data_IF_924120229236
#
_entry.id   IF_924120229236
#
_cell.length_a   1.000
_cell.length_b   1.000
_cell.length_c   1.000
_cell.angle_alpha   90.00
_cell.angle_beta   90.00
_cell.angle_gamma   90.00
#
_symmetry.space_group_name_H-M   'P 1'
#
loop_
_entity.id
_entity.type
_entity.pdbx_description
1 polymer ?
#
# COMPACT_ATOMS: atom_id res chain seq x y z
N UNK A 1 -14.83 12.60 24.92
CA UNK A 1 -13.48 11.27 24.29
C UNK A 1 -12.96 10.56 25.47
N UNK A 2 -13.58 10.82 26.98
CA UNK A 2 -13.06 10.39 28.05
C UNK A 2 -13.45 8.90 27.84
N UNK A 3 -15.22 8.61 27.99
CA UNK A 3 -15.44 7.42 28.04
C UNK A 3 -15.31 6.38 26.68
N UNK A 4 -14.54 7.19 25.40
CA UNK A 4 -14.68 6.18 24.60
C UNK A 4 -13.35 5.40 24.93
N UNK A 5 -12.15 6.51 25.50
CA UNK A 5 -11.05 5.78 26.22
C UNK A 5 -11.10 5.07 26.77
N UNK A 6 -11.89 5.27 28.13
CA UNK A 6 -12.17 4.43 29.16
C UNK A 6 -12.46 2.96 28.56
N UNK A 7 -13.47 3.41 27.55
CA UNK A 7 -13.83 1.59 26.63
C UNK A 7 -12.87 1.34 26.17
N UNK A 8 -11.89 1.75 25.65
CA UNK A 8 -10.74 0.88 24.52
C UNK A 8 -9.69 0.43 25.84
N UNK A 9 -9.55 1.26 26.66
CA UNK A 9 -8.78 0.60 27.71
C UNK A 9 -9.43 -0.88 28.16
N UNK A 10 -10.74 -0.80 28.35
CA UNK A 10 -11.39 -1.94 29.32
C UNK A 10 -11.21 -3.08 28.48
N UNK A 11 -11.75 -3.04 27.28
CA UNK A 11 -11.34 -3.88 26.03
C UNK A 11 -10.42 -4.55 25.79
N UNK A 12 -8.66 -3.64 26.05
CA UNK A 12 -7.59 -4.18 25.60
C UNK A 12 -7.23 -5.01 26.92
N UNK A 13 -7.57 -4.04 27.92
CA UNK A 13 -7.58 -5.53 29.17
C UNK A 13 -8.07 -6.74 29.41
N UNK A 14 -9.44 -6.69 28.49
CA UNK A 14 -9.86 -8.32 28.58
C UNK A 14 -9.24 -8.56 27.54
N UNK A 15 -8.80 -8.30 26.35
CA UNK A 15 -7.88 -9.01 25.35
C UNK A 15 -6.66 -9.31 26.23
N UNK A 16 -5.87 -8.31 27.02
CA UNK A 16 -4.81 -8.87 27.56
C UNK A 16 -4.99 -10.54 28.13
N UNK A 17 -6.07 -10.38 29.51
CA UNK A 17 -6.62 -11.33 30.24
C UNK A 17 -6.87 -12.74 29.17
N UNK A 18 -7.62 -12.63 28.24
CA UNK A 18 -8.08 -14.00 27.60
C UNK A 18 -6.98 -14.24 26.73
N UNK A 19 -5.51 -13.51 25.89
CA UNK A 19 -4.47 -13.93 25.41
C UNK A 19 -3.72 -14.97 26.23
N UNK A 20 -3.70 -13.96 27.59
CA UNK A 20 -2.41 -14.67 29.01
C UNK A 20 -3.26 -15.97 28.98
N UNK A 21 -4.55 -16.21 29.32
CA UNK A 21 -5.15 -17.62 29.44
C UNK A 21 -5.20 -18.26 28.68
N UNK A 22 -5.10 -18.13 27.30
CA UNK A 22 -5.13 -19.00 26.49
C UNK A 22 -3.88 -18.87 26.31
N UNK A 23 -2.89 -18.61 26.23
CA UNK A 23 -1.23 -19.12 26.35
C UNK A 23 -0.92 -20.01 27.53
N UNK A 24 -1.44 -20.01 28.69
CA UNK A 24 -1.08 -20.99 29.73
C UNK A 24 -1.59 -22.09 29.74
N UNK A 25 -2.60 -22.69 28.95
CA UNK A 25 -3.75 -24.22 28.57
C UNK A 25 -2.81 -24.45 27.70
N UNK A 26 -2.10 -25.55 27.88
CA UNK A 26 -1.11 -26.57 27.29
C UNK A 26 -1.92 -27.51 26.54
N UNK A 27 -3.50 -27.22 26.47
CA UNK A 27 -3.97 -28.47 25.19
C UNK A 27 -3.37 -28.17 24.10
N UNK A 28 -2.87 -29.84 23.34
CA UNK A 28 -2.71 -29.60 22.47
C UNK A 28 -3.54 -29.00 21.12
N UNK A 29 -4.77 -28.29 21.22
CA UNK A 29 -5.47 -28.06 20.11
C UNK A 29 -5.57 -26.89 20.01
N UNK A 30 -4.67 -26.17 20.47
CA UNK A 30 -4.40 -24.87 19.99
C UNK A 30 -2.91 -24.31 19.69
N UNK A 31 -2.66 -23.72 18.06
CA UNK A 31 -0.75 -23.19 18.50
C UNK A 31 -0.78 -22.06 18.81
N UNK A 32 0.12 -21.98 19.26
CA UNK A 32 0.69 -20.30 19.50
C UNK A 32 0.68 -19.37 18.37
N UNK A 33 0.57 -19.64 17.11
CA UNK A 33 0.31 -19.13 16.15
C UNK A 33 -1.03 -18.40 15.86
N UNK A 34 -2.00 -19.87 16.27
CA UNK A 34 -3.75 -19.29 16.54
C UNK A 34 -3.81 -18.16 17.36
N UNK A 35 -3.31 -18.37 18.50
CA UNK A 35 -3.63 -16.90 19.50
C UNK A 35 -2.83 -16.08 19.60
N UNK A 36 -1.88 -16.26 18.34
CA UNK A 36 -1.62 -14.60 17.85
C UNK A 36 -2.64 -14.51 16.90
N UNK A 37 -3.18 -15.07 16.36
CA UNK A 37 -3.98 -14.80 15.18
C UNK A 37 -5.41 -14.17 15.29
N UNK A 38 -5.48 -14.81 16.61
CA UNK A 38 -7.03 -14.52 17.48
C UNK A 38 -6.49 -13.25 17.72
N UNK A 39 -5.67 -13.19 18.52
CA UNK A 39 -5.06 -11.38 19.30
C UNK A 39 -5.01 -10.51 18.28
N UNK A 40 -4.67 -10.72 17.57
CA UNK A 40 -4.60 -9.23 15.74
C UNK A 40 -6.00 -9.24 15.91
N UNK A 41 -6.45 -9.93 15.41
CA UNK A 41 -8.00 -10.16 14.88
C UNK A 41 -8.87 -9.05 15.64
N UNK A 42 -9.13 -9.31 17.23
CA UNK A 42 -9.59 -8.74 18.42
C UNK A 42 -8.79 -7.08 18.38
N UNK A 43 -7.82 -7.33 18.36
CA UNK A 43 -7.23 -5.85 18.53
C UNK A 43 -7.41 -4.94 17.37
N UNK A 44 -7.48 -5.57 15.51
CA UNK A 44 -7.73 -4.90 14.82
C UNK A 44 -9.01 -4.31 14.69
N UNK A 45 -10.05 -5.44 15.08
CA UNK A 45 -11.64 -4.92 15.62
C UNK A 45 -12.05 -3.83 16.62
N UNK A 46 -11.06 -3.78 17.22
CA UNK A 46 -10.84 -2.70 18.77
C UNK A 46 -10.42 -1.18 18.22
N UNK A 47 -9.58 -1.31 17.23
CA UNK A 47 -9.08 -0.35 16.45
C UNK A 47 -9.69 0.29 15.52
N UNK A 48 -10.75 -0.23 14.71
CA UNK A 48 -11.72 0.36 14.26
C UNK A 48 -12.72 0.48 14.45
N UNK A 49 -13.48 -0.10 15.55
CA UNK A 49 -14.30 0.69 15.97
C UNK A 49 -13.91 1.71 17.08
N UNK A 50 -12.51 2.23 17.39
CA UNK A 50 -11.98 3.46 17.65
C UNK A 50 -12.18 3.91 17.27
N UNK A 51 -11.67 3.58 15.82
CA UNK A 51 -11.21 4.99 14.56
C UNK A 51 -12.90 4.95 14.05
N UNK A 52 -13.39 5.74 14.74
CA UNK A 52 -14.96 6.45 14.34
C UNK A 52 -14.48 7.13 12.57
N UNK A 53 -15.31 6.32 11.49
CA UNK A 53 -15.62 7.55 10.66
C UNK A 53 -16.22 8.17 10.81
N UNK A 54 -15.84 9.64 10.76
CA UNK A 54 -16.49 10.15 11.45
C UNK A 54 -17.32 11.01 10.51
N UNK A 55 -18.74 11.07 10.71
CA UNK A 55 -19.68 11.42 9.47
C UNK A 55 -19.02 13.13 9.25
N UNK A 56 -18.94 12.87 8.02
CA UNK A 56 -18.11 14.19 7.00
C UNK A 56 -19.58 14.87 7.15
N UNK A 57 -19.79 16.42 7.32
CA UNK A 57 -21.02 16.88 6.76
C UNK A 57 -20.84 17.34 5.18
N UNK A 58 -21.67 16.94 4.60
CA UNK A 58 -21.99 17.26 3.33
C UNK A 58 -20.97 18.49 2.73
N UNK A 59 -21.03 19.53 3.27
CA UNK A 59 -20.48 21.05 2.86
C UNK A 59 -19.38 21.04 2.68
N UNK A 60 -18.97 20.16 3.83
CA UNK A 60 -17.26 20.11 3.83
C UNK A 60 -16.15 18.97 2.87
N UNK A 61 -17.40 17.77 2.49
CA UNK A 61 -17.27 16.86 1.48
C UNK A 61 -17.26 17.84 0.28
N UNK A 62 -18.17 18.76 0.03
CA UNK A 62 -18.38 19.76 -0.80
C UNK A 62 -17.39 20.61 -1.26
N UNK A 63 -16.88 21.12 -0.24
CA UNK A 63 -15.20 22.22 -0.12
C UNK A 63 -14.34 21.13 -0.75
N UNK A 64 -14.21 20.04 -0.40
CA UNK A 64 -13.27 19.30 -0.56
C UNK A 64 -13.04 19.19 -1.91
N UNK A 65 -14.12 18.85 -2.39
CA UNK A 65 -14.55 18.35 -4.32
C UNK A 65 -14.10 19.56 -4.55
N UNK A 66 -14.36 20.90 -4.08
CA UNK A 66 -14.41 22.28 -5.21
C UNK A 66 -12.95 22.76 -4.76
N UNK A 67 -12.40 22.12 -3.71
CA UNK A 67 -11.00 22.89 -3.80
C UNK A 67 -10.42 21.48 -4.71
N UNK A 68 -10.52 20.22 -4.57
CA UNK A 68 -9.84 19.47 -5.59
C UNK A 68 -9.73 20.15 -7.00
N UNK A 69 -10.86 20.18 -7.24
CA UNK A 69 -11.27 20.70 -8.52
C UNK A 69 -10.65 21.93 -9.52
N UNK A 70 -9.92 22.84 -8.26
CA UNK A 70 -9.84 23.91 -8.63
C UNK A 70 -8.24 24.18 -8.80
N UNK A 71 -7.74 23.14 -8.01
CA UNK A 71 -6.35 22.54 -7.88
C UNK A 71 -6.10 21.81 -9.37
N UNK A 72 -6.54 21.17 -9.78
CA UNK A 72 -7.01 20.20 -11.31
C UNK A 72 -7.06 21.48 -12.27
N UNK A 73 -7.81 22.21 -11.96
CA UNK A 73 -8.13 23.53 -12.91
C UNK A 73 -6.84 24.41 -13.20
N UNK A 74 -6.08 24.64 -12.03
CA UNK A 74 -5.15 25.51 -11.92
C UNK A 74 -3.87 24.73 -12.49
N UNK A 75 -3.43 23.75 -12.78
CA UNK A 75 -2.47 22.78 -13.24
C UNK A 75 -2.55 22.57 -14.50
N UNK A 76 -3.39 23.06 -15.39
CA UNK A 76 -3.17 23.35 -16.88
C UNK A 76 -3.34 21.93 -17.29
N UNK A 77 -3.85 20.90 -17.04
CA UNK A 77 -3.83 19.71 -17.62
C UNK A 77 -2.87 18.97 -17.09
N UNK A 78 -2.08 18.92 -16.26
CA UNK A 78 -1.52 18.27 -14.86
C UNK A 78 -2.17 17.34 -14.48
N UNK A 79 -0.87 16.14 -14.30
CA UNK A 79 -1.53 14.75 -13.70
C UNK A 79 -1.85 15.51 -12.19
N UNK A 80 -3.19 15.19 -11.93
CA UNK A 80 -3.36 15.22 -10.32
C UNK A 80 -3.21 14.43 -9.42
N UNK A 81 -3.51 13.18 -9.68
CA UNK A 81 -2.80 12.13 -8.82
C UNK A 81 -1.52 11.77 -9.02
N UNK A 82 -1.47 10.34 -8.46
CA UNK A 82 0.74 9.71 -9.03
C UNK A 82 0.89 9.25 -10.09
N UNK A 83 1.54 10.04 -10.80
CA UNK A 83 1.91 9.65 -12.13
C UNK A 83 2.32 8.34 -12.20
N UNK A 84 1.75 7.56 -13.42
CA UNK A 84 2.11 6.14 -13.67
C UNK A 84 3.62 6.18 -14.31
N UNK A 85 4.24 7.00 -14.81
CA UNK A 85 4.92 7.30 -15.65
C UNK A 85 4.83 6.69 -17.21
N UNK A 86 3.54 6.62 -17.62
CA UNK A 86 3.40 5.71 -18.96
C UNK A 86 2.43 7.06 -19.09
N UNK A 87 2.74 7.88 -20.38
CA UNK A 87 2.05 8.92 -20.49
C UNK A 87 0.36 8.84 -21.06
N UNK A 88 0.45 7.82 -21.64
CA UNK A 88 -1.05 7.05 -22.32
C UNK A 88 -2.29 6.71 -21.47
N UNK A 89 -1.65 6.16 -20.48
CA UNK A 89 -2.35 5.63 -18.63
C UNK A 89 -2.29 6.61 -18.18
N UNK A 90 -1.51 7.61 -18.02
CA UNK A 90 -1.64 9.27 -16.84
C UNK A 90 -2.71 9.71 -17.87
N UNK A 91 -2.68 10.34 -19.29
CA UNK A 91 -3.62 11.31 -19.93
C UNK A 91 -5.00 10.43 -19.66
N UNK A 92 -5.22 9.42 -19.47
CA UNK A 92 -6.72 8.22 -19.45
C UNK A 92 -7.19 8.40 -18.15
N UNK A 93 -5.84 8.16 -16.72
CA UNK A 93 -6.53 8.25 -15.59
C UNK A 93 -6.46 9.62 -14.48
N UNK A 94 -5.57 10.19 -15.11
CA UNK A 94 -5.57 11.81 -14.41
C UNK A 94 -4.23 11.64 -13.44
N UNK A 95 -3.56 10.22 -13.45
CA UNK A 95 -2.41 10.02 -12.31
C UNK A 95 -3.13 8.84 -11.33
N UNK A 96 -2.60 8.10 -10.73
CA UNK A 96 -3.43 7.39 -9.46
C UNK A 96 -4.38 7.99 -8.21
N UNK A 97 -5.16 7.82 -7.94
CA UNK A 97 -6.00 8.91 -7.27
C UNK A 97 -6.14 7.70 -5.86
N UNK A 98 -6.21 8.45 -4.20
CA UNK A 98 -6.08 8.07 -3.34
C UNK A 98 -7.61 7.05 -3.29
N UNK A 99 -7.39 5.89 -2.36
CA UNK A 99 -8.61 5.55 -2.45
C UNK A 99 -9.40 4.75 -3.88
N UNK A 100 -8.55 4.63 -4.61
CA UNK A 100 -9.00 3.76 -5.91
C UNK A 100 -8.28 2.64 -6.16
N UNK A 101 -9.09 1.35 -6.45
CA UNK A 101 -8.59 0.21 -6.66
C UNK A 101 -8.34 0.25 -8.23
N UNK A 102 -7.15 -0.24 -8.66
CA UNK A 102 -6.95 -0.48 -9.93
C UNK A 102 -6.36 -1.89 -10.39
N UNK A 103 -7.23 -2.42 -11.11
CA UNK A 103 -7.02 -3.81 -11.54
C UNK A 103 -6.30 -3.96 -12.99
N UNK A 104 -5.06 -5.14 -12.49
CA UNK A 104 -4.42 -5.28 -14.01
C UNK A 104 -4.66 -6.57 -14.29
N UNK A 105 -5.22 -6.90 -15.43
CA UNK A 105 -5.48 -8.25 -15.41
C UNK A 105 -4.80 -8.84 -17.05
N UNK A 106 -4.61 -10.01 -16.93
CA UNK A 106 -3.97 -10.79 -18.73
C UNK A 106 -3.66 -11.94 -18.22
N UNK A 107 -3.29 -12.75 -19.16
CA UNK A 107 -2.37 -14.31 -19.27
C UNK A 107 -1.84 -14.11 -19.04
N UNK A 108 -1.16 -15.56 -18.23
CA UNK A 108 0.20 -15.38 -17.75
C UNK A 108 1.61 -15.06 -18.53
N UNK A 109 2.62 -14.76 -18.46
CA UNK A 109 3.49 -14.22 -18.90
C UNK A 109 3.61 -12.72 -20.13
N UNK A 110 2.23 -12.56 -19.68
CA UNK A 110 2.15 -11.08 -20.71
C UNK A 110 2.53 -9.77 -19.79
N UNK A 111 3.41 -10.05 -18.90
CA UNK A 111 3.82 -8.93 -18.15
C UNK A 111 3.46 -7.89 -17.63
N UNK A 112 2.21 -8.80 -16.77
CA UNK A 112 1.75 -8.06 -15.47
C UNK A 112 2.43 -7.08 -14.80
N UNK A 113 3.23 -8.08 -13.97
CA UNK A 113 4.26 -7.70 -13.32
C UNK A 113 5.43 -6.95 -13.08
N UNK A 114 5.90 -6.76 -14.86
CA UNK A 114 6.61 -6.00 -15.03
C UNK A 114 6.19 -4.63 -15.31
N UNK A 115 4.64 -4.44 -15.44
CA UNK A 115 4.11 -3.38 -15.48
C UNK A 115 3.96 -2.76 -14.23
N UNK A 116 3.26 -3.79 -12.99
CA UNK A 116 2.73 -3.12 -11.90
C UNK A 116 3.83 -2.47 -11.55
N UNK A 117 5.52 -3.33 -11.43
CA UNK A 117 6.88 -3.00 -10.98
C UNK A 117 7.31 -1.29 -11.50
N UNK A 118 7.36 -1.45 -12.74
CA UNK A 118 7.28 -0.14 -13.46
C UNK A 118 6.64 1.21 -12.80
N UNK A 119 5.46 0.77 -12.93
CA UNK A 119 4.19 1.78 -12.08
C UNK A 119 5.09 2.36 -10.97
N UNK A 120 5.02 1.09 -10.01
CA UNK A 120 5.47 1.39 -8.41
C UNK A 120 6.92 2.14 -8.64
N UNK A 121 8.15 1.49 -9.25
CA UNK A 121 9.07 2.51 -9.33
C UNK A 121 9.00 3.84 -9.49
N UNK A 122 8.14 4.08 -11.02
CA UNK A 122 7.67 5.56 -11.06
C UNK A 122 7.44 6.48 -10.50
N UNK A 123 6.43 6.28 -10.29
CA UNK A 123 5.27 6.72 -9.24
C UNK A 123 6.45 7.19 -7.49
N UNK A 124 7.40 6.70 -7.20
CA UNK A 124 8.06 6.50 -6.21
C UNK A 124 9.34 7.14 -6.63
N UNK A 125 10.01 7.56 -7.51
CA UNK A 125 10.81 8.46 -8.32
C UNK A 125 9.70 9.86 -8.40
N UNK A 126 8.60 9.99 -8.95
CA UNK A 126 7.84 10.92 -8.73
C UNK A 126 7.97 11.56 -7.44
N UNK A 127 7.55 10.91 -6.66
CA UNK A 127 7.09 11.62 -5.65
C UNK A 127 8.41 11.80 -4.58
N UNK A 128 9.45 11.32 -4.85
CA UNK A 128 10.63 12.00 -4.34
C UNK A 128 10.90 13.34 -5.03
N UNK A 129 10.86 13.18 -6.53
CA UNK A 129 11.37 14.52 -6.33
C UNK A 129 10.69 15.83 -6.85
N UNK A 130 9.02 15.40 -6.54
CA UNK A 130 8.44 16.39 -5.36
C UNK A 130 8.43 17.15 -4.19
N UNK A 131 9.35 16.13 -3.42
CA UNK A 131 9.87 16.48 -1.85
C UNK A 131 8.88 15.59 -0.71
N UNK A 132 8.29 14.85 -1.13
CA UNK A 132 7.05 14.23 -0.70
C UNK A 132 8.34 13.03 -0.16
N UNK A 133 7.63 13.14 1.53
CA UNK A 133 8.66 11.29 1.60
C UNK A 133 7.50 10.45 1.68
N UNK A 134 7.32 9.99 0.78
CA UNK A 134 6.14 8.89 0.49
C UNK A 134 6.56 7.13 0.02
N UNK A 135 6.36 6.84 0.51
CA UNK A 135 7.08 5.04 0.07
C UNK A 135 5.71 4.63 -0.76
N UNK A 136 6.21 3.35 -1.18
CA UNK A 136 5.72 2.56 -1.97
C UNK A 136 5.64 1.44 -1.45
N UNK A 137 4.74 0.62 -1.05
CA UNK A 137 4.87 -1.05 -0.65
C UNK A 137 4.38 -1.78 -1.90
N UNK A 138 4.93 -2.77 -2.31
CA UNK A 138 4.71 -3.66 -2.69
C UNK A 138 4.58 -5.28 -2.67
N UNK A 139 3.77 -5.91 -2.61
CA UNK A 139 3.26 -6.70 -1.58
C UNK A 139 3.20 -8.26 -3.36
N UNK A 140 4.28 -9.30 -3.08
CA UNK A 140 4.21 -9.94 -3.79
C UNK A 140 4.53 -11.72 -3.78
N UNK A 141 3.66 -12.40 -4.04
CA UNK A 141 2.82 -13.81 -3.58
C UNK A 141 4.17 -14.65 -4.19
N UNK A 142 4.14 -14.28 -5.38
CA UNK A 142 4.78 -15.14 -6.76
C UNK A 142 6.27 -14.99 -6.88
N UNK A 143 6.91 -13.75 -6.66
CA UNK A 143 8.53 -13.59 -6.85
C UNK A 143 8.73 -13.02 -5.73
N UNK A 144 10.30 -13.19 -5.02
CA UNK A 144 10.91 -12.47 -4.41
C UNK A 144 11.25 -10.91 -4.52
N UNK A 145 11.75 -10.64 -3.32
CA UNK A 145 12.55 -9.02 -3.01
C UNK A 145 13.72 -9.10 -4.24
N UNK A 146 14.39 -10.02 -4.18
CA UNK A 146 15.69 -9.75 -5.02
C UNK A 146 15.76 -10.12 -6.59
N UNK A 147 14.66 -11.06 -7.14
CA UNK A 147 13.66 -11.00 -8.28
C UNK A 147 12.80 -9.89 -8.91
N UNK A 148 12.15 -9.26 -8.43
CA UNK A 148 11.85 -7.86 -8.17
C UNK A 148 12.80 -6.60 -7.97
N UNK A 149 13.53 -6.29 -7.53
CA UNK A 149 15.15 -5.64 -7.43
C UNK A 149 15.82 -5.90 -8.95
N UNK A 150 16.05 -7.07 -9.24
CA UNK A 150 16.98 -7.07 -10.08
C UNK A 150 16.05 -6.58 -11.73
N UNK A 151 14.64 -6.86 -11.84
CA UNK A 151 13.64 -6.49 -12.64
C UNK A 151 13.87 -4.46 -12.83
N UNK A 152 13.95 -4.56 -11.81
CA UNK A 152 13.99 -2.53 -11.60
C UNK A 152 15.53 -2.22 -12.12
N UNK A 153 16.62 -2.86 -11.86
CA UNK A 153 18.22 -2.43 -11.91
C UNK A 153 18.15 -2.79 -13.30
N UNK A 154 17.43 -4.24 -14.21
CA UNK A 154 17.61 -4.53 -15.53
C UNK A 154 17.31 -3.10 -16.45
N UNK A 155 15.79 -2.87 -16.38
CA UNK A 155 15.09 -1.61 -16.67
C UNK A 155 16.06 -0.71 -16.58
N UNK A 156 16.15 -0.42 -15.18
CA UNK A 156 17.01 1.62 -15.55
C UNK A 156 18.17 1.62 -15.65
N UNK A 157 19.20 0.57 -15.92
CA UNK A 157 20.48 -0.28 -16.45
C UNK A 157 19.93 -0.06 -17.66
N UNK A 158 19.39 -0.74 -18.34
CA UNK A 158 19.28 -1.08 -19.92
C UNK A 158 20.40 -2.48 -19.82
N UNK A 159 20.27 -3.11 -18.93
CA UNK A 159 21.09 -4.29 -18.89
C UNK A 159 19.77 -5.57 -18.91
N UNK A 160 20.30 -6.99 -19.48
CA UNK A 160 19.41 -7.75 -19.80
C UNK A 160 19.72 -8.59 -18.01
N UNK A 161 18.18 -8.82 -17.10
CA UNK A 161 18.28 -9.68 -16.07
C UNK A 161 19.46 -11.17 -16.01
N UNK A 162 19.40 -11.75 -17.46
CA UNK A 162 20.51 -12.64 -17.71
C UNK A 162 21.80 -12.26 -17.21
N UNK A 163 22.44 -10.92 -18.15
CA UNK A 163 23.99 -10.47 -17.78
C UNK A 163 23.53 -10.30 -16.14
N UNK A 164 22.94 -9.80 -15.73
CA UNK A 164 22.86 -9.61 -14.09
C UNK A 164 23.17 -10.71 -13.23
N UNK A 165 22.22 -11.47 -13.39
CA UNK A 165 22.42 -13.19 -12.91
C UNK A 165 23.66 -13.69 -13.20
N UNK A 166 24.53 -13.41 -14.06
CA UNK A 166 25.81 -14.43 -14.61
C UNK A 166 26.72 -13.44 -14.18
N UNK A 167 26.72 -11.93 -14.06
CA UNK A 167 27.86 -11.28 -13.63
C UNK A 167 28.77 -10.48 -14.91
N UNK A 168 27.67 -10.62 -16.09
CA UNK A 168 28.03 -9.94 -17.32
C UNK A 168 27.56 -8.98 -17.05
N UNK A 169 28.40 -7.77 -16.25
CA UNK A 169 28.17 -6.22 -16.21
C UNK A 169 29.55 -5.74 -16.55
N UNK A 170 29.56 -4.62 -17.30
CA UNK A 170 30.91 -4.10 -17.78
C UNK A 170 30.47 -3.27 -16.69
N UNK A 171 32.17 -2.51 -16.50
CA UNK A 171 32.03 -1.11 -15.46
C UNK A 171 32.01 -0.16 -16.02
N UNK A 172 31.30 0.08 -17.26
CA UNK A 172 31.45 0.96 -18.17
C UNK A 172 30.35 1.78 -17.77
#
# INVERSE_FOLDING_TARGET
>A
NIIKDMFIRRELIKISEETSDNAKQTELDQSGEDIIETSEKKLFSLAEKGSSRALIAFDDAMRQTIEMATNAYKNEGGIVGVPTGLRDLDDKLGGLHQSDLIIIAGRPSMGKTSLATNIAFNAAQKLQDNGKKSSIAFFSLEMSSEQLSTRIISEQARISSNDIRRGRISDD
#
